data_IF_253384833581
#
_entry.id   IF_253384833581
#
_cell.length_a   1.000
_cell.length_b   1.000
_cell.length_c   1.000
_cell.angle_alpha   90.00
_cell.angle_beta   90.00
_cell.angle_gamma   90.00
#
_symmetry.space_group_name_H-M   'P 1'
#
loop_
_entity.id
_entity.type
_entity.pdbx_description
1 polymer ?
#
# COMPACT_ATOMS: atom_id res chain seq x y z
N UNK A 1 -62.06 -55.33 49.56
CA UNK A 1 -61.83 -54.11 50.11
C UNK A 1 -60.44 -53.57 49.25
N UNK A 2 -60.68 -52.57 48.37
CA UNK A 2 -60.39 -52.45 47.15
C UNK A 2 -59.25 -50.97 47.49
N UNK A 3 -58.16 -51.01 47.07
CA UNK A 3 -57.08 -50.20 47.45
C UNK A 3 -56.12 -49.83 46.39
N UNK A 4 -56.85 -48.54 45.96
CA UNK A 4 -56.64 -47.20 45.19
C UNK A 4 -54.96 -47.36 45.15
N UNK A 5 -54.40 -47.40 44.11
CA UNK A 5 -52.59 -46.27 44.01
C UNK A 5 -52.97 -45.69 43.17
N UNK A 6 -52.81 -44.34 43.71
CA UNK A 6 -52.56 -42.71 42.93
C UNK A 6 -51.56 -42.97 42.54
N UNK A 7 -50.98 -42.77 41.14
CA UNK A 7 -49.61 -42.80 40.70
C UNK A 7 -49.70 -40.91 40.31
N UNK A 8 -48.47 -40.66 40.92
CA UNK A 8 -48.26 -39.27 40.62
C UNK A 8 -46.96 -39.33 39.57
N UNK A 9 -47.57 -38.11 38.31
CA UNK A 9 -46.84 -38.23 37.42
C UNK A 9 -45.72 -36.84 37.61
N UNK A 10 -44.82 -36.99 38.00
CA UNK A 10 -43.82 -35.98 37.91
C UNK A 10 -43.46 -35.21 36.75
N UNK A 11 -44.16 -34.36 35.83
CA UNK A 11 -43.33 -33.49 34.71
C UNK A 11 -42.21 -32.97 34.84
N UNK A 12 -40.81 -33.48 34.78
CA UNK A 12 -39.74 -32.61 34.65
C UNK A 12 -39.75 -31.71 33.08
N UNK A 13 -39.87 -30.44 33.56
CA UNK A 13 -39.49 -29.12 33.27
C UNK A 13 -38.02 -29.20 32.92
N UNK A 14 -37.76 -29.69 31.82
CA UNK A 14 -36.04 -29.76 31.32
C UNK A 14 -36.14 -28.14 30.69
N UNK A 15 -35.39 -27.13 31.32
CA UNK A 15 -34.33 -26.11 30.86
C UNK A 15 -33.48 -26.63 29.98
N UNK A 16 -33.20 -26.37 28.79
CA UNK A 16 -32.64 -26.34 27.99
C UNK A 16 -31.54 -24.82 28.03
N UNK A 17 -30.70 -24.87 28.69
CA UNK A 17 -29.80 -23.92 28.27
C UNK A 17 -29.03 -24.10 27.27
N UNK A 18 -29.52 -22.71 26.31
CA UNK A 18 -29.08 -22.29 24.96
C UNK A 18 -27.32 -21.88 25.40
N UNK A 19 -26.54 -22.94 25.44
CA UNK A 19 -24.86 -22.24 25.28
C UNK A 19 -25.14 -21.90 23.97
N UNK A 20 -24.92 -20.53 24.13
CA UNK A 20 -24.34 -19.78 22.99
C UNK A 20 -23.13 -19.77 22.89
N UNK A 21 -22.07 -20.30 22.04
CA UNK A 21 -21.01 -20.33 22.12
C UNK A 21 -20.73 -18.89 21.38
N UNK A 22 -19.45 -18.10 22.15
CA UNK A 22 -19.43 -16.99 21.50
C UNK A 22 -19.35 -16.96 20.14
N UNK A 23 -19.49 -15.96 19.16
CA UNK A 23 -19.17 -16.36 17.90
C UNK A 23 -17.74 -15.54 17.55
N UNK A 24 -16.96 -16.29 17.33
CA UNK A 24 -15.68 -16.23 16.37
C UNK A 24 -15.86 -15.00 15.97
N UNK A 25 -15.21 -13.49 16.16
CA UNK A 25 -15.30 -12.36 15.53
C UNK A 25 -14.50 -12.52 14.20
N UNK A 26 -14.92 -12.19 13.14
CA UNK A 26 -14.38 -12.21 11.90
C UNK A 26 -13.14 -11.77 11.68
N UNK A 27 -11.77 -11.67 11.34
CA UNK A 27 -11.03 -11.10 10.98
C UNK A 27 -10.61 -10.68 9.55
N UNK A 28 -10.45 -9.01 9.77
CA UNK A 28 -10.31 -8.42 8.95
C UNK A 28 -8.86 -8.59 8.41
N UNK A 29 -8.36 -8.45 7.14
CA UNK A 29 -6.75 -8.76 7.27
C UNK A 29 -6.29 -7.56 6.69
N UNK A 30 -5.51 -6.52 6.90
CA UNK A 30 -5.36 -5.97 6.40
C UNK A 30 -3.34 -5.90 6.17
N UNK A 31 -3.29 -5.29 4.56
CA UNK A 31 -1.44 -5.55 4.52
C UNK A 31 -1.14 -4.15 4.75
N UNK A 32 -0.21 -3.40 5.02
CA UNK A 32 0.30 -2.30 5.07
C UNK A 32 2.26 -2.08 4.97
N UNK A 33 2.48 -1.06 4.43
CA UNK A 33 3.93 -1.15 4.66
C UNK A 33 4.44 0.12 5.66
N UNK A 34 5.61 0.22 5.45
CA UNK A 34 5.97 1.57 6.55
C UNK A 34 6.45 2.71 5.74
N UNK A 35 4.73 2.94 5.15
CA UNK A 35 4.75 4.15 4.53
C UNK A 35 3.09 4.45 4.19
N UNK A 36 2.74 5.88 4.32
CA UNK A 36 1.44 6.04 3.86
C UNK A 36 0.37 6.11 5.45
N UNK A 37 -0.82 6.24 5.09
CA UNK A 37 -1.47 6.44 6.16
C UNK A 37 -2.28 5.13 6.91
N UNK A 38 -1.89 3.92 6.28
CA UNK A 38 -2.14 2.78 6.53
C UNK A 38 -1.20 2.20 7.83
N UNK A 39 -0.12 2.85 7.84
CA UNK A 39 0.86 2.80 9.14
C UNK A 39 -0.03 3.72 10.16
N UNK A 40 0.05 4.69 10.42
CA UNK A 40 -0.38 5.85 10.60
C UNK A 40 -1.87 5.29 11.85
N UNK A 41 -3.14 4.92 10.78
CA UNK A 41 -4.05 4.20 11.45
C UNK A 41 -3.74 2.99 12.03
N UNK A 42 -2.78 2.05 11.82
CA UNK A 42 -2.68 1.29 12.88
C UNK A 42 -2.13 1.62 14.41
N UNK A 43 -1.23 2.68 13.88
CA UNK A 43 -0.86 2.81 15.49
C UNK A 43 -1.54 3.67 16.03
N UNK A 44 -2.16 4.09 15.72
CA UNK A 44 -3.57 4.42 16.54
C UNK A 44 -4.61 3.86 17.52
N UNK A 45 -4.85 2.57 16.43
CA UNK A 45 -5.87 1.31 16.74
C UNK A 45 -7.09 2.35 16.88
N UNK A 46 -7.03 3.11 15.56
CA UNK A 46 -8.48 3.49 15.69
C UNK A 46 -9.60 2.69 13.94
N UNK A 47 -8.80 1.86 13.67
CA UNK A 47 -9.58 0.92 12.88
C UNK A 47 -10.26 -0.25 13.73
N UNK A 48 -9.47 -0.75 14.91
CA UNK A 48 -9.55 -1.41 15.94
C UNK A 48 -11.13 -1.18 16.39
N UNK A 49 -11.44 0.04 17.22
CA UNK A 49 -12.17 0.83 17.53
C UNK A 49 -13.59 1.04 16.80
N UNK A 50 -13.27 1.32 15.24
CA UNK A 50 -14.29 1.13 14.36
C UNK A 50 -14.56 -0.01 13.79
N UNK A 51 -14.55 -1.09 14.07
CA UNK A 51 -14.69 -2.50 13.60
C UNK A 51 -15.29 -3.24 14.84
N UNK A 52 -14.74 -2.99 15.81
CA UNK A 52 -15.66 -4.05 17.13
C UNK A 52 -16.83 -3.79 17.16
N UNK A 53 -17.44 -2.82 17.24
CA UNK A 53 -19.17 -2.72 17.06
C UNK A 53 -20.03 -3.92 15.95
N UNK A 54 -18.92 -3.58 15.16
CA UNK A 54 -19.43 -4.53 13.35
C UNK A 54 -19.37 -6.20 14.06
N UNK A 55 -18.39 -6.36 14.75
CA UNK A 55 -18.17 -8.11 14.97
C UNK A 55 -16.71 -8.06 14.41
N UNK A 56 -16.25 -7.30 13.98
CA UNK A 56 -14.96 -7.88 13.39
C UNK A 56 -13.47 -7.39 14.51
N UNK A 57 -12.89 -8.59 14.61
CA UNK A 57 -11.24 -8.33 14.51
C UNK A 57 -10.43 -7.64 13.09
N UNK A 58 -9.48 -6.74 13.78
CA UNK A 58 -8.31 -6.55 12.78
C UNK A 58 -6.86 -7.56 13.19
N UNK A 59 -6.14 -7.79 12.11
CA UNK A 59 -4.85 -8.31 11.89
C UNK A 59 -4.13 -7.71 10.86
N UNK A 60 -2.66 -6.92 11.38
CA UNK A 60 -2.42 -6.67 10.74
C UNK A 60 -0.75 -7.31 9.89
N UNK A 61 -0.43 -6.92 8.70
CA UNK A 61 0.44 -7.94 8.02
C UNK A 61 0.93 -6.71 7.59
N UNK A 62 2.41 -6.61 7.88
CA UNK A 62 3.46 -5.61 7.27
C UNK A 62 4.29 -6.63 5.88
N UNK A 63 4.39 -5.68 4.55
CA UNK A 63 4.91 -5.59 3.58
C UNK A 63 6.24 -4.80 3.19
N UNK A 64 7.26 -5.22 2.40
CA UNK A 64 8.19 -4.44 2.14
C UNK A 64 8.09 -3.84 1.08
N UNK A 65 6.98 -3.85 0.14
CA UNK A 65 6.91 -2.79 -1.03
C UNK A 65 5.29 -3.93 -1.67
N UNK A 66 4.59 -2.82 -2.45
CA UNK A 66 3.27 -2.69 -3.00
C UNK A 66 2.91 -4.26 -3.58
N UNK A 67 3.87 -4.62 -4.74
CA UNK A 67 3.89 -5.92 -5.30
C UNK A 67 3.93 -7.38 -4.24
N UNK A 68 4.87 -7.20 -3.48
CA UNK A 68 4.84 -8.37 -2.33
C UNK A 68 3.25 -8.55 -1.44
N UNK A 69 2.64 -7.26 -1.38
CA UNK A 69 1.56 -7.29 -0.58
C UNK A 69 0.17 -7.49 -1.38
N UNK A 70 0.16 -7.19 -3.48
CA UNK A 70 -0.38 -7.69 -3.65
C UNK A 70 -0.47 -8.87 -4.27
N UNK A 71 0.74 -9.29 -3.95
CA UNK A 71 0.82 -11.42 -4.10
C UNK A 71 -0.03 -11.86 -3.21
N UNK A 72 -0.20 -11.12 -1.97
CA UNK A 72 -0.41 -11.87 -0.51
C UNK A 72 -2.43 -11.26 -0.70
N UNK A 73 -2.64 -10.38 -1.49
CA UNK A 73 -4.19 -10.05 -1.50
C UNK A 73 -4.49 -11.38 -2.84
N UNK A 74 -4.11 -11.51 -3.55
CA UNK A 74 -3.85 -12.33 -4.82
C UNK A 74 -4.12 -13.83 -4.32
N UNK A 75 -3.71 -13.95 -3.05
CA UNK A 75 -3.62 -15.27 -2.75
C UNK A 75 -4.91 -15.17 -1.49
N UNK A 76 -5.74 -14.85 -1.66
CA UNK A 76 -6.60 -13.93 -0.57
C UNK A 76 -5.67 -13.84 1.69
N UNK A 77 -4.29 -13.95 1.14
CA UNK A 77 -4.00 -14.01 3.25
C UNK A 77 -4.04 -12.25 3.15
N UNK A 78 -4.49 -11.18 2.86
CA UNK A 78 -4.88 -9.94 3.16
C UNK A 78 -6.80 -9.77 2.48
N UNK A 79 -7.43 -9.16 2.97
CA UNK A 79 -8.29 -8.69 2.80
C UNK A 79 -8.72 -6.75 1.86
N UNK A 80 -7.43 -6.37 2.14
CA UNK A 80 -7.36 -4.63 2.29
C UNK A 80 -6.07 -4.23 2.47
N UNK A 81 -5.39 -3.40 1.48
CA UNK A 81 -4.01 -2.59 1.81
C UNK A 81 -4.14 -1.51 0.87
N UNK A 82 -2.73 -1.29 0.65
CA UNK A 82 -2.69 0.30 0.20
C UNK A 82 -1.15 0.03 -1.02
N UNK A 83 -1.20 0.58 -1.64
CA UNK A 83 -0.05 0.65 -2.25
C UNK A 83 0.17 1.78 -3.74
N UNK A 84 1.25 2.54 -4.07
CA UNK A 84 1.38 3.40 -4.91
C UNK A 84 0.19 2.88 -6.43
N UNK A 85 1.06 3.27 -7.60
CA UNK A 85 0.13 3.26 -8.74
C UNK A 85 0.73 2.18 -9.46
N UNK A 86 1.43 1.81 -9.56
CA UNK A 86 1.99 0.42 -10.67
C UNK A 86 1.70 -0.74 -10.11
N UNK A 87 1.74 -1.31 -8.81
CA UNK A 87 1.83 -2.31 -8.07
C UNK A 87 0.48 -2.89 -8.94
N UNK A 88 -1.03 -2.40 -8.54
CA UNK A 88 -2.32 -3.11 -8.66
C UNK A 88 -2.29 -2.72 -10.13
N UNK A 89 -1.44 -2.65 -11.17
CA UNK A 89 -1.61 -2.96 -12.94
C UNK A 89 -0.93 -4.03 -12.52
N UNK A 90 0.11 -4.64 -12.20
CA UNK A 90 0.72 -5.90 -12.35
C UNK A 90 0.07 -6.68 -11.90
N UNK A 91 -0.73 -6.75 -10.30
CA UNK A 91 -1.64 -7.85 -10.22
C UNK A 91 -3.15 -7.82 -10.60
N UNK A 92 -3.22 -7.14 -11.37
CA UNK A 92 -5.09 -7.21 -12.04
C UNK A 92 -4.14 -7.68 -13.34
N UNK A 93 -3.13 -7.43 -14.25
CA UNK A 93 -2.80 -7.97 -15.10
C UNK A 93 -1.91 -9.84 -14.89
N UNK A 94 -1.74 -9.85 -13.70
CA UNK A 94 -2.15 -11.49 -13.38
C UNK A 94 -3.28 -12.10 -12.95
N UNK A 95 -4.08 -11.47 -13.02
CA UNK A 95 -6.12 -11.88 -12.90
C UNK A 95 -5.72 -11.43 -11.11
N UNK A 96 -5.07 -11.01 -10.19
CA UNK A 96 -5.83 -10.85 -8.86
C UNK A 96 -7.31 -10.39 -8.49
N UNK A 97 -7.65 -10.83 -7.52
CA UNK A 97 -9.20 -10.21 -7.50
C UNK A 97 -9.34 -9.13 -6.17
N UNK A 98 -8.70 -7.93 -7.28
CA UNK A 98 -8.71 -6.31 -6.34
C UNK A 98 -9.79 -5.75 -6.82
N UNK A 99 -10.13 -4.74 -6.11
CA UNK A 99 -11.05 -3.39 -6.78
C UNK A 99 -9.92 -2.42 -6.22
N UNK A 100 -9.85 -1.10 -6.86
CA UNK A 100 -9.73 0.24 -6.16
C UNK A 100 -11.00 0.54 -5.11
N UNK A 101 -10.83 1.06 -4.47
CA UNK A 101 -11.60 1.88 -3.43
C UNK A 101 -11.73 3.20 -3.45
N UNK A 102 -10.13 3.72 -2.79
CA UNK A 102 -10.25 4.94 -2.93
C UNK A 102 -8.74 5.35 -3.03
N UNK A 103 -8.59 6.56 -3.20
CA UNK A 103 -7.10 7.09 -3.47
C UNK A 103 -6.47 8.36 -2.59
N UNK A 104 -5.34 8.21 -2.25
CA UNK A 104 -4.84 9.67 -2.04
C UNK A 104 -4.21 10.54 -3.19
N UNK A 105 -4.21 11.83 -2.54
CA UNK A 105 -3.95 12.98 -3.76
C UNK A 105 -2.11 12.71 -4.38
N UNK A 106 -2.18 13.74 -5.67
CA UNK A 106 -0.38 13.30 -6.03
C UNK A 106 0.91 13.32 -4.83
N UNK A 107 1.84 12.60 -4.51
CA UNK A 107 2.88 13.10 -3.96
C UNK A 107 3.96 12.57 -4.14
N UNK A 108 4.54 13.32 -5.57
CA UNK A 108 5.38 13.17 -7.24
C UNK A 108 6.77 13.10 -5.97
N UNK A 109 7.27 14.24 -5.07
CA UNK A 109 8.75 14.09 -4.48
C UNK A 109 8.47 13.50 -3.34
N UNK A 110 8.09 12.45 -2.80
CA UNK A 110 7.92 11.19 -2.17
C UNK A 110 8.81 10.28 -2.36
N UNK A 111 9.29 10.07 -3.85
CA UNK A 111 10.01 9.11 -4.44
C UNK A 111 11.24 10.23 -5.20
N UNK A 112 12.65 9.51 -5.33
CA UNK A 112 13.59 9.57 -5.95
C UNK A 112 14.41 8.76 -6.49
N UNK A 113 15.26 9.28 -7.79
CA UNK A 113 16.43 8.94 -8.16
C UNK A 113 17.52 9.20 -7.49
N UNK A 114 18.23 8.25 -6.97
CA UNK A 114 19.15 8.59 -5.78
C UNK A 114 20.76 8.18 -6.43
N UNK A 115 21.61 8.81 -6.09
CA UNK A 115 22.93 8.57 -6.01
C UNK A 115 24.15 9.13 -5.25
N UNK A 116 25.12 8.05 -5.53
CA UNK A 116 26.23 8.46 -4.30
C UNK A 116 26.47 10.11 -4.05
N UNK A 117 26.45 10.46 -2.81
CA UNK A 117 27.47 11.83 -2.93
C UNK A 117 28.26 12.22 -3.71
N UNK A 118 29.51 11.35 -4.06
CA UNK A 118 30.63 11.94 -5.10
C UNK A 118 30.48 11.54 -6.37
N UNK A 119 29.43 10.87 -7.31
CA UNK A 119 29.08 10.28 -8.11
C UNK A 119 29.36 11.44 -9.13
N UNK A 120 29.70 10.67 -10.20
CA UNK A 120 30.04 11.57 -11.69
C UNK A 120 29.15 11.87 -12.41
N UNK A 121 27.83 11.14 -11.87
CA UNK A 121 26.60 11.10 -12.57
C UNK A 121 25.53 12.19 -11.99
N UNK A 122 25.42 13.43 -13.09
CA UNK A 122 25.06 14.91 -12.41
C UNK A 122 23.23 15.13 -12.91
N UNK A 123 22.92 14.08 -14.42
CA UNK A 123 21.79 14.01 -15.01
C UNK A 123 21.40 12.74 -15.45
N UNK A 124 20.19 12.50 -15.39
CA UNK A 124 19.37 11.46 -15.79
C UNK A 124 19.80 10.35 -16.63
N UNK A 125 19.86 12.08 -17.92
CA UNK A 125 20.77 11.43 -18.98
C UNK A 125 21.93 10.55 -18.94
N UNK A 126 23.24 10.91 -17.78
CA UNK A 126 24.21 10.28 -17.36
C UNK A 126 24.08 8.44 -16.70
N UNK A 127 22.63 8.49 -16.93
CA UNK A 127 21.88 6.75 -16.44
C UNK A 127 22.16 5.87 -17.74
N UNK A 128 22.68 6.61 -18.42
CA UNK A 128 22.97 5.40 -19.85
C UNK A 128 23.99 4.46 -19.97
N UNK A 129 24.03 3.01 -19.82
CA UNK A 129 24.78 2.10 -19.76
C UNK A 129 25.19 2.36 -17.70
N UNK A 130 24.37 2.53 -17.11
CA UNK A 130 24.78 2.58 -15.82
C UNK A 130 23.57 1.09 -14.84
N UNK A 131 24.17 0.96 -13.69
CA UNK A 131 23.49 0.07 -12.91
C UNK A 131 22.30 1.01 -12.13
N UNK A 132 21.46 0.56 -12.30
CA UNK A 132 20.24 0.83 -11.21
C UNK A 132 19.19 0.18 -10.46
N UNK A 133 19.26 0.25 -9.19
CA UNK A 133 18.12 -0.57 -8.46
C UNK A 133 17.05 -0.08 -8.17
N UNK A 134 15.86 -0.85 -8.13
CA UNK A 134 14.67 -0.63 -8.01
C UNK A 134 13.54 -2.23 -7.32
N UNK A 135 12.45 -1.57 -6.95
CA UNK A 135 11.35 -3.13 -6.81
C UNK A 135 10.90 -3.05 -8.09
N UNK A 136 10.65 -4.66 -8.62
CA UNK A 136 10.03 -4.27 -9.79
C UNK A 136 8.48 -4.23 -9.78
N UNK A 137 7.94 -3.68 -11.20
CA UNK A 137 6.76 -3.61 -10.57
C UNK A 137 6.32 -2.38 -9.53
N UNK A 138 6.89 -1.69 -9.01
CA UNK A 138 6.85 -0.73 -8.57
C UNK A 138 6.39 0.65 -8.83
N UNK A 139 5.86 2.07 -7.93
CA UNK A 139 5.74 3.00 -8.84
C UNK A 139 7.31 3.36 -9.03
N UNK A 140 7.97 3.54 -8.37
CA UNK A 140 9.58 4.27 -8.59
C UNK A 140 10.16 3.10 -10.04
N UNK A 141 9.26 2.62 -10.27
CA UNK A 141 9.85 1.88 -11.76
C UNK A 141 9.09 2.57 -12.69
N UNK A 142 7.84 2.66 -12.72
CA UNK A 142 7.04 3.35 -13.63
C UNK A 142 7.80 4.82 -13.48
N UNK A 143 8.01 5.59 -12.62
CA UNK A 143 9.04 6.63 -12.03
C UNK A 143 9.95 6.63 -13.05
N UNK A 144 11.26 6.03 -13.23
CA UNK A 144 12.54 5.94 -13.73
C UNK A 144 12.10 5.41 -15.24
N UNK A 145 11.01 4.95 -15.79
CA UNK A 145 10.41 5.15 -17.57
C UNK A 145 10.66 6.59 -17.69
N UNK A 146 9.98 7.33 -16.93
CA UNK A 146 9.19 8.76 -17.23
C UNK A 146 10.56 9.70 -17.45
N UNK A 147 11.12 9.64 -16.41
CA UNK A 147 12.59 10.18 -15.94
C UNK A 147 13.48 9.71 -17.35
N UNK A 148 13.97 8.74 -17.88
CA UNK A 148 14.58 8.30 -18.62
C UNK A 148 14.46 8.67 -20.01
N UNK A 149 12.42 8.54 -20.22
CA UNK A 149 11.89 9.19 -21.22
C UNK A 149 12.72 10.68 -21.29
N UNK A 150 12.21 11.18 -20.46
CA UNK A 150 12.41 13.25 -20.16
C UNK A 150 13.50 13.44 -20.31
N UNK A 151 14.50 12.16 -20.19
CA UNK A 151 16.08 12.20 -20.42
C UNK A 151 16.84 12.29 -22.28
N UNK A 152 15.27 11.20 -22.71
CA UNK A 152 15.98 11.02 -24.44
C UNK A 152 16.79 9.48 -24.23
N UNK A 153 16.69 9.03 -23.26
CA UNK A 153 17.48 7.60 -22.99
C UNK A 153 16.62 6.23 -23.09
N UNK A 154 16.85 5.70 -23.72
CA UNK A 154 15.74 4.27 -23.58
C UNK A 154 15.98 3.55 -22.75
N UNK A 155 14.71 3.01 -22.40
CA UNK A 155 14.77 2.06 -20.70
C UNK A 155 15.51 0.84 -21.32
N UNK A 156 15.74 0.43 -22.17
CA UNK A 156 16.82 -0.98 -22.74
C UNK A 156 18.58 -0.53 -22.61
N UNK A 157 18.46 0.97 -22.81
CA UNK A 157 20.01 1.68 -22.43
C UNK A 157 20.61 1.77 -21.02
N UNK A 158 19.76 1.38 -19.94
CA UNK A 158 20.12 1.12 -18.30
C UNK A 158 19.94 -0.36 -17.83
N UNK A 159 20.78 -0.78 -17.08
CA UNK A 159 20.76 -2.12 -16.33
C UNK A 159 19.94 -2.11 -14.91
N UNK A 160 19.05 -2.62 -15.10
CA UNK A 160 18.45 -2.55 -13.93
C UNK A 160 18.60 -3.81 -13.16
N UNK A 161 18.93 -3.73 -11.57
CA UNK A 161 18.50 -4.56 -10.46
C UNK A 161 17.54 -4.99 -10.09
N UNK A 162 16.32 -5.63 -10.00
CA UNK A 162 15.06 -5.86 -9.51
C UNK A 162 15.78 -5.85 -8.21
N UNK A 163 15.38 -5.43 -7.17
CA UNK A 163 16.05 -5.52 -5.61
C UNK A 163 14.62 -5.36 -4.86
N UNK A 164 14.28 -5.70 -3.53
CA UNK A 164 13.43 -5.35 -2.89
C UNK A 164 14.44 -4.35 -1.97
N UNK A 165 13.73 -2.77 -1.00
CA UNK A 165 14.26 -1.98 -0.84
C UNK A 165 15.76 -2.18 0.22
N UNK A 166 15.51 -3.34 1.02
CA UNK A 166 16.56 -3.58 1.95
C UNK A 166 18.05 -3.79 1.05
N UNK A 167 17.82 -4.80 -0.07
CA UNK A 167 18.89 -5.23 -0.93
C UNK A 167 19.53 -4.30 -1.72
N UNK A 168 18.08 -3.59 -2.21
CA UNK A 168 18.17 -2.32 -2.97
C UNK A 168 19.29 -1.61 -2.41
N UNK A 169 19.05 -1.43 -1.00
CA UNK A 169 19.90 0.22 -0.54
C UNK A 169 21.07 -0.88 0.03
N UNK A 170 21.70 -2.04 0.21
CA UNK A 170 22.84 -2.53 0.57
C UNK A 170 23.91 -2.51 -0.59
N UNK A 171 23.01 -2.66 -1.90
CA UNK A 171 23.61 -2.84 -3.16
C UNK A 171 24.06 -1.12 -3.72
N UNK A 172 23.58 -0.85 -3.20
CA UNK A 172 23.62 1.17 -3.26
C UNK A 172 24.29 1.54 -1.93
N UNK A 173 24.77 0.87 -1.44
CA UNK A 173 25.33 1.43 0.15
C UNK A 173 26.82 1.20 -0.36
N UNK A 174 27.25 -0.07 -0.57
CA UNK A 174 28.26 -0.69 -1.34
C UNK A 174 28.72 -0.55 -2.18
N UNK A 175 28.31 0.48 -3.13
CA UNK A 175 28.55 0.78 -4.77
C UNK A 175 28.56 -0.52 -5.89
N UNK A 176 27.60 -1.34 -5.34
CA UNK A 176 27.24 -2.39 -6.30
C UNK A 176 26.41 -1.94 -7.56
N UNK A 177 25.32 -1.12 -7.26
CA UNK A 177 24.57 -0.24 -8.49
C UNK A 177 25.15 0.84 -8.48
N UNK A 178 24.82 2.06 -9.34
CA UNK A 178 25.14 3.31 -9.56
C UNK A 178 23.81 4.42 -9.07
N UNK A 179 23.00 3.90 -9.10
CA UNK A 179 21.67 4.71 -8.81
C UNK A 179 20.41 3.61 -7.60
N UNK A 180 19.86 4.15 -7.35
CA UNK A 180 18.75 3.59 -6.41
C UNK A 180 17.20 4.66 -6.84
N UNK A 181 16.58 4.01 -7.40
CA UNK A 181 15.42 4.74 -7.39
C UNK A 181 13.84 3.73 -6.41
N UNK A 182 13.79 5.43 -5.29
CA UNK A 182 13.29 4.40 -4.02
C UNK A 182 12.45 5.69 -3.64
N UNK A 183 11.21 5.06 -2.75
CA UNK A 183 10.45 5.78 -1.91
C UNK A 183 10.47 6.09 -0.49
N UNK A 184 9.56 7.19 -0.20
CA UNK A 184 9.83 7.14 1.31
C UNK A 184 9.17 5.97 2.41
N UNK A 185 9.40 5.87 3.40
CA UNK A 185 10.61 6.32 4.25
C UNK A 185 12.38 6.31 3.70
N UNK A 186 12.46 5.19 3.18
CA UNK A 186 14.06 4.67 2.65
C UNK A 186 14.83 5.65 1.99
N UNK A 187 13.77 6.33 1.28
CA UNK A 187 14.46 7.82 0.45
C UNK A 187 15.37 9.00 1.83
N UNK A 188 14.37 9.38 2.57
CA UNK A 188 14.48 10.13 3.31
C UNK A 188 15.84 9.33 4.35
N UNK A 189 15.78 8.02 4.90
CA UNK A 189 17.31 7.33 5.58
C UNK A 189 18.58 7.14 4.60
N UNK A 190 18.13 6.99 3.25
CA UNK A 190 19.14 6.82 2.49
C UNK A 190 20.00 7.93 2.60
N UNK A 191 19.58 9.37 2.12
CA UNK A 191 19.89 10.77 2.40
C UNK A 191 20.64 10.92 3.72
N UNK A 192 19.63 10.32 3.91
CA UNK A 192 20.68 10.81 6.03
C UNK A 192 22.02 9.42 6.20
N UNK A 193 21.69 8.86 5.60
CA UNK A 193 22.68 7.73 6.11
C UNK A 193 24.21 7.98 5.00
N UNK A 194 24.00 8.02 3.93
CA UNK A 194 24.90 8.21 2.64
C UNK A 194 25.11 9.33 2.25
N UNK A 195 24.15 10.50 2.70
CA UNK A 195 24.79 11.93 1.99
C UNK A 195 24.22 11.89 0.48
N UNK A 196 23.42 10.81 0.13
CA UNK A 196 23.17 10.95 -1.37
C UNK A 196 22.56 11.29 -1.51
N UNK A 197 22.59 12.32 -3.31
CA UNK A 197 22.20 13.12 -3.98
C UNK A 197 20.95 12.80 -4.53
N UNK A 198 19.59 13.75 -4.68
CA UNK A 198 18.52 13.10 -5.56
C UNK A 198 19.14 13.47 -6.88
N UNK A 199 19.17 12.65 -7.56
CA UNK A 199 19.38 13.11 -9.31
C UNK A 199 18.39 13.71 -9.80
N UNK A 200 16.79 12.65 -9.52
CA UNK A 200 15.55 13.50 -10.27
C UNK A 200 14.68 13.05 -8.82
N UNK A 201 13.26 13.61 -8.70
CA UNK A 201 12.16 13.28 -8.26
C UNK A 201 10.97 13.17 -9.02
N UNK A 202 9.68 12.72 -8.81
CA UNK A 202 8.22 12.66 -9.37
C UNK A 202 8.06 13.58 -10.10
N UNK A 203 8.38 14.82 -9.29
CA UNK A 203 7.91 16.41 -9.85
C UNK A 203 8.21 16.22 -11.30
N UNK A 204 6.66 16.61 -11.68
CA UNK A 204 6.40 17.24 -13.26
C UNK A 204 6.83 15.65 -14.54
N UNK A 205 6.40 14.65 -13.18
CA UNK A 205 6.89 12.99 -14.29
C UNK A 205 5.76 12.31 -13.70
N UNK A 206 5.69 12.09 -12.59
CA UNK A 206 4.50 11.04 -12.55
C UNK A 206 3.52 11.37 -11.48
N UNK A 207 1.92 11.19 -11.17
CA UNK A 207 1.37 11.64 -9.30
C UNK A 207 1.99 11.04 -8.75
N UNK A 208 2.36 9.86 -8.70
CA UNK A 208 2.98 9.21 -7.49
C UNK A 208 1.73 9.21 -6.36
N UNK A 209 0.39 8.58 -7.02
CA UNK A 209 -0.54 8.35 -6.50
C UNK A 209 -0.72 6.91 -5.61
N UNK A 210 -1.31 6.87 -3.86
CA UNK A 210 -1.63 5.98 -2.81
C UNK A 210 -2.58 5.40 -3.58
N UNK A 211 -3.21 4.30 -3.83
CA UNK A 211 -4.31 3.53 -3.96
C UNK A 211 -4.61 2.68 -2.82
N UNK A 212 -5.76 2.64 -1.95
CA UNK A 212 -6.54 1.86 -1.01
C UNK A 212 -7.39 0.39 -2.20
N UNK A 213 -6.71 -0.70 -1.64
CA UNK A 213 -6.84 -1.83 -2.58
C UNK A 213 -7.81 -2.43 -2.09
N UNK A 214 -8.99 -3.68 -1.83
CA UNK A 214 -9.95 -4.52 -1.68
C UNK A 214 -9.50 -5.57 -2.73
N UNK A 215 -9.91 -6.56 -1.90
CA UNK A 215 -10.37 -8.24 -1.82
C UNK A 215 -11.52 -8.13 -2.98
N UNK A 216 -11.91 -8.59 -3.69
CA UNK A 216 -13.39 -8.54 -4.45
C UNK A 216 -14.50 -8.96 -3.81
N UNK A 217 -14.16 -10.25 -3.49
CA UNK A 217 -15.14 -10.88 -2.66
C UNK A 217 -15.35 -10.77 -1.15
N UNK A 218 -14.11 -10.35 -0.47
CA UNK A 218 -14.56 -9.36 0.97
C UNK A 218 -15.25 -8.20 0.49
N UNK A 219 -15.04 -7.37 -0.26
CA UNK A 219 -15.75 -6.54 -0.35
C UNK A 219 -17.18 -6.39 -0.88
N UNK A 220 -17.36 -7.37 -1.56
CA UNK A 220 -18.76 -7.99 -2.19
C UNK A 220 -20.11 -8.68 -0.62
N UNK A 221 -18.98 -9.21 -0.11
CA UNK A 221 -19.61 -9.81 1.34
C UNK A 221 -19.57 -8.94 2.56
N UNK A 222 -18.68 -8.09 2.29
CA UNK A 222 -18.20 -7.10 3.86
C UNK A 222 -18.30 -5.58 3.29
N UNK A 223 -18.99 -4.72 2.12
CA UNK A 223 -19.18 -3.71 2.30
C UNK A 223 -19.17 -2.42 3.51
N UNK A 224 -19.94 -2.58 4.32
CA UNK A 224 -20.26 -1.78 5.27
C UNK A 224 -18.77 -1.84 6.18
N UNK A 225 -17.76 -2.93 6.18
CA UNK A 225 -16.73 -3.03 6.67
C UNK A 225 -15.57 -2.25 5.59
N UNK A 226 -15.56 -2.22 4.61
CA UNK A 226 -14.43 -1.35 3.80
C UNK A 226 -14.88 -0.22 3.69
N UNK A 227 -16.41 0.74 3.89
CA UNK A 227 -16.83 1.74 4.24
C UNK A 227 -16.45 2.29 5.58
N UNK A 228 -16.09 1.46 6.54
CA UNK A 228 -15.62 1.88 7.86
C UNK A 228 -14.09 2.08 7.95
N UNK A 229 -13.92 1.06 6.85
CA UNK A 229 -12.07 1.16 6.74
C UNK A 229 -12.14 2.76 6.42
N UNK A 230 -12.29 2.82 5.12
CA UNK A 230 -12.32 4.36 4.42
C UNK A 230 -12.48 5.33 5.14
N UNK A 231 -13.90 5.14 6.00
CA UNK A 231 -14.12 6.19 6.81
C UNK A 231 -13.33 6.58 8.04
N UNK A 232 -12.00 5.71 8.68
CA UNK A 232 -10.63 5.27 9.50
C UNK A 232 -9.77 6.12 8.47
N UNK A 233 -9.88 5.95 7.59
CA UNK A 233 -8.34 6.47 6.48
C UNK A 233 -8.59 8.31 6.53
N UNK A 234 -10.24 8.69 6.48
CA UNK A 234 -10.63 10.06 5.70
C UNK A 234 -10.14 10.78 7.43
N UNK A 235 -10.15 10.15 8.98
CA UNK A 235 -10.37 10.75 9.87
C UNK A 235 -8.97 10.44 10.30
N UNK A 236 -8.07 9.37 9.86
CA UNK A 236 -6.37 10.14 10.04
C UNK A 236 -5.70 10.60 9.15
N UNK A 237 -6.35 10.95 7.98
CA UNK A 237 -5.70 11.91 6.97
C UNK A 237 -6.10 13.15 7.72
N UNK A 238 -7.11 13.44 7.71
CA UNK A 238 -7.29 15.09 8.52
C UNK A 238 -6.89 15.07 9.82
N UNK A 239 -6.22 14.13 10.47
CA UNK A 239 -5.52 14.29 11.61
C UNK A 239 -4.35 14.43 11.50
N UNK A 240 -3.58 13.77 10.52
CA UNK A 240 -2.32 13.38 10.30
C UNK A 240 -1.40 15.01 9.15
N UNK A 241 -2.22 15.16 8.49
CA UNK A 241 -2.47 16.22 7.54
C UNK A 241 -1.19 17.98 8.13
N UNK A 242 -1.73 17.74 9.29
CA UNK A 242 -1.41 19.17 9.81
C UNK A 242 -0.68 18.90 11.19
N UNK A 243 -0.15 17.29 11.22
CA UNK A 243 0.61 17.06 12.65
C UNK A 243 2.01 16.19 12.37
N UNK A 244 2.73 16.60 11.56
CA UNK A 244 3.65 16.15 10.57
C UNK A 244 5.21 15.53 12.12
N UNK A 245 5.33 16.42 12.71
CA UNK A 245 5.90 16.24 13.73
C UNK A 245 5.65 14.76 14.68
N UNK A 246 4.05 14.84 15.37
CA UNK A 246 3.83 13.86 16.04
C UNK A 246 3.51 12.37 15.07
N UNK A 247 2.92 12.29 14.23
CA UNK A 247 3.18 11.12 13.14
C UNK A 247 4.71 11.00 13.16
N UNK A 248 5.72 11.57 12.97
CA UNK A 248 6.78 11.06 12.75
C UNK A 248 7.76 10.83 14.11
N UNK A 249 7.02 11.22 15.17
CA UNK A 249 7.61 11.18 16.59
C UNK A 249 6.69 9.36 17.15
N UNK A 250 5.58 9.56 16.60
CA UNK A 250 4.62 8.26 17.33
C UNK A 250 5.08 6.72 16.01
N UNK A 251 5.22 7.10 15.17
CA UNK A 251 6.18 6.14 13.89
C UNK A 251 7.85 5.79 14.05
N UNK A 252 8.36 6.35 14.50
CA UNK A 252 9.50 6.55 15.01
C UNK A 252 10.50 5.02 15.22
N UNK A 253 9.85 4.96 16.83
CA UNK A 253 9.99 3.46 17.43
C UNK A 253 9.00 2.26 16.74
N UNK A 254 8.37 2.25 15.58
CA UNK A 254 7.57 1.44 15.03
C UNK A 254 8.03 1.11 13.84
N UNK A 255 8.71 2.05 12.79
CA UNK A 255 9.60 1.99 11.27
C UNK A 255 10.95 1.65 11.69
N UNK A 256 11.34 2.26 12.80
CA UNK A 256 13.00 2.45 13.17
C UNK A 256 13.74 3.71 12.53
N UNK A 257 13.02 4.33 12.23
CA UNK A 257 13.63 5.52 11.50
C UNK A 257 13.64 6.58 12.24
N UNK A 258 14.91 7.45 12.65
CA UNK A 258 14.57 8.88 13.67
C UNK A 258 13.42 9.46 13.38
N UNK A 259 13.15 10.46 14.18
CA UNK A 259 11.89 11.31 14.35
C UNK A 259 12.38 12.55 13.13
N UNK A 260 13.19 12.78 13.39
CA UNK A 260 13.84 14.35 12.26
C UNK A 260 13.88 13.78 10.57
N UNK A 261 14.19 12.50 10.47
CA UNK A 261 14.44 11.84 9.13
C UNK A 261 13.21 11.33 8.72
N UNK A 262 11.96 10.79 9.59
CA UNK A 262 10.96 10.55 9.09
C UNK A 262 10.06 11.64 9.14
N UNK A 263 10.07 12.55 9.71
CA UNK A 263 9.45 14.16 9.60
C UNK A 263 9.15 14.38 7.76
N UNK A 264 10.71 14.19 7.66
CA UNK A 264 10.90 14.81 6.15
C UNK A 264 10.48 13.92 5.00
N UNK A 265 9.95 12.76 5.50
CA UNK A 265 9.22 11.44 4.57
C UNK A 265 7.69 12.01 4.62
N UNK A 266 7.65 12.14 6.06
CA UNK A 266 5.88 12.39 6.21
C UNK A 266 5.63 13.69 5.86
N UNK A 267 6.53 14.90 5.60
CA UNK A 267 5.90 16.19 4.71
C UNK A 267 5.67 16.08 3.42
N UNK A 268 6.36 14.54 2.94
CA UNK A 268 6.48 14.65 1.47
C UNK A 268 4.81 13.94 0.97
N UNK A 269 4.32 13.39 1.77
CA UNK A 269 2.82 12.57 1.93
C UNK A 269 1.75 13.34 1.32
N UNK A 270 0.99 13.08 0.51
CA UNK A 270 -0.33 13.75 0.18
C UNK A 270 -1.47 13.20 1.13
N UNK A 271 -2.30 14.12 2.20
CA UNK A 271 -3.26 13.36 3.05
C UNK A 271 -4.64 13.92 2.06
N UNK A 272 -5.59 12.66 2.34
CA UNK A 272 -7.11 13.53 2.20
C UNK A 272 -7.47 12.24 1.08
N UNK A 273 -8.09 11.43 1.87
CA UNK A 273 -8.99 10.18 0.93
C UNK A 273 -10.03 10.67 -0.37
N UNK A 274 -9.51 10.16 -1.08
CA UNK A 274 -10.77 10.20 -2.14
C UNK A 274 -11.27 9.47 -2.95
N UNK A 275 -12.70 9.18 -3.39
CA UNK A 275 -13.45 8.37 -4.54
C UNK A 275 -12.55 8.44 -5.73
N UNK A 276 -12.51 6.73 -5.99
CA UNK A 276 -12.19 6.83 -7.60
C UNK A 276 -13.13 7.63 -8.74
N UNK A 277 -12.49 8.27 -9.44
CA UNK A 277 -12.39 9.32 -10.37
C UNK A 277 -12.19 9.51 -12.10
N UNK A 278 -13.23 9.34 -12.73
CA UNK A 278 -12.37 9.51 -14.32
C UNK A 278 -11.07 9.78 -14.73
N UNK A 279 -10.83 10.88 -14.11
CA UNK A 279 -9.48 11.07 -14.17
C UNK A 279 -8.50 10.31 -13.78
N UNK A 280 -8.36 10.36 -12.19
CA UNK A 280 -7.65 9.01 -11.96
C UNK A 280 -7.66 7.54 -12.84
N UNK A 281 -8.89 7.46 -12.97
CA UNK A 281 -8.59 6.43 -13.60
C UNK A 281 -7.73 6.51 -15.03
N UNK A 282 -7.93 7.48 -15.76
CA UNK A 282 -7.18 7.83 -17.07
C UNK A 282 -5.89 7.75 -16.79
N UNK A 283 -5.30 8.34 -15.58
CA UNK A 283 -4.33 8.16 -16.10
C UNK A 283 -3.83 7.37 -15.39
N UNK A 284 -4.54 6.00 -14.26
CA UNK A 284 -3.97 4.94 -14.27
C UNK A 284 -3.92 4.24 -15.52
N UNK A 285 -4.58 4.11 -16.14
CA UNK A 285 -4.71 3.58 -17.45
C UNK A 285 -3.51 3.60 -18.62
N UNK A 286 -3.23 5.08 -18.50
CA UNK A 286 -1.59 5.27 -19.15
C UNK A 286 -0.64 4.63 -18.78
N UNK A 287 -0.25 4.21 -17.07
CA UNK A 287 0.51 3.70 -16.73
C UNK A 287 0.71 2.35 -17.42
N UNK A 288 -0.55 1.79 -17.20
CA UNK A 288 -1.02 0.69 -17.76
C UNK A 288 -0.55 0.19 -19.27
N UNK A 289 -0.37 1.12 -20.17
CA UNK A 289 -0.61 1.23 -21.66
C UNK A 289 0.82 1.60 -21.57
N UNK A 290 1.62 2.26 -20.87
CA UNK A 290 2.96 2.41 -20.85
C UNK A 290 3.67 1.19 -20.66
N UNK A 291 3.28 0.18 -19.67
CA UNK A 291 3.85 -0.74 -19.35
C UNK A 291 3.28 -1.70 -20.38
N UNK A 292 2.68 -1.93 -20.86
CA UNK A 292 2.17 -2.87 -21.98
C UNK A 292 3.22 -2.64 -22.75
N UNK A 293 3.62 -1.49 -23.59
CA UNK A 293 4.02 -1.16 -24.77
C UNK A 293 5.39 -1.20 -24.72
N UNK A 294 6.21 -1.41 -23.41
CA UNK A 294 7.33 -1.64 -23.17
C UNK A 294 7.49 -3.13 -22.97
N UNK A 295 6.23 -4.24 -23.18
CA UNK A 295 6.54 -5.52 -23.48
C UNK A 295 6.90 -6.06 -21.18
N UNK A 296 6.37 -5.00 -20.86
CA UNK A 296 6.38 -5.69 -19.26
C UNK A 296 5.09 -5.89 -18.57
N UNK A 297 4.16 -5.57 -19.52
CA UNK A 297 3.01 -6.68 -18.92
C UNK A 297 2.52 -7.43 -20.02
N UNK A 298 1.61 -8.57 -19.03
CA UNK A 298 1.34 -9.98 -20.62
C UNK A 298 0.49 -9.54 -21.24
N UNK A 299 -0.61 -8.93 -20.84
CA UNK A 299 -1.74 -8.54 -21.70
C UNK A 299 -1.74 -7.18 -21.27
N UNK A 300 -2.83 -6.29 -22.35
CA UNK A 300 -3.44 -5.36 -21.71
C UNK A 300 -4.80 -5.42 -21.24
N UNK A 301 -4.84 -4.31 -19.87
CA UNK A 301 -5.84 -4.45 -19.16
C UNK A 301 -6.73 -3.21 -19.12
N UNK A 302 -7.85 -3.32 -18.62
CA UNK A 302 -8.59 -2.27 -18.57
C UNK A 302 -8.87 -1.50 -17.25
N UNK A 303 -8.50 -0.08 -16.74
CA UNK A 303 -8.60 -0.49 -15.24
C UNK A 303 -10.06 0.13 -14.57
N UNK A 304 -10.79 0.32 -15.36
CA UNK A 304 -12.21 0.37 -14.94
C UNK A 304 -12.70 -0.51 -14.97
N UNK A 305 -12.25 -1.71 -15.21
CA UNK A 305 -12.55 -3.16 -14.98
C UNK A 305 -12.69 -3.79 -13.56
N UNK A 306 -12.06 -3.27 -12.46
CA UNK A 306 -11.56 -3.07 -11.44
C UNK A 306 -11.25 -1.86 -9.99
N UNK A 307 -12.77 -1.21 -10.45
CA UNK A 307 -13.30 0.07 -9.97
C UNK A 307 -14.48 -0.42 -9.19
N UNK A 308 -14.28 -0.22 -7.60
CA UNK A 308 -15.47 -0.53 -6.76
C UNK A 308 -16.51 0.51 -7.11
N UNK A 309 -17.86 -0.29 -7.77
CA UNK A 309 -19.35 0.44 -7.49
C UNK A 309 -19.34 1.35 -6.23
N UNK A 310 -20.25 2.34 -6.29
CA UNK A 310 -20.72 2.93 -5.20
C UNK A 310 -21.82 1.83 -4.72
N UNK A 311 -21.93 1.79 -3.58
CA UNK A 311 -23.30 0.99 -2.72
C UNK A 311 -24.17 1.66 -3.18
N UNK A 312 -25.67 1.10 -3.54
CA UNK A 312 -26.64 1.61 -4.07
C UNK A 312 -27.52 1.88 -2.71
#
# INVERSE_FOLDING_TARGET
MLKKFISLTIAAIGLGAISTAPAVADAVRIGYQKYGTLVILKEKGLLEQKLEPLGFTVSWTEFPGGPQLLEALNVGAIDFGTTGEAPPIFAQAAGAPLLYVGYEPPAPTSEAILVAKDSPIKTVADLKGKKIALNKGSNVHYFLIKALEKAGVAYGDVNISFLPPADARAAFESGAVDAWAIWDPFFAAAQAATEARTLADGTGLVSNHQFFLSEKKFTADHPQVVDAILAALEEIDAWAKDRHDEVAAELSPKVGIPAPILKSAVERLSYGLKPIDEAVIAEQQKIADTFFELGLLPKAIKISDVIRKPTS
#
